data_IF_244335803018
#
_entry.id   IF_244335803018
#
_cell.length_a   1.000
_cell.length_b   1.000
_cell.length_c   1.000
_cell.angle_alpha   90.00
_cell.angle_beta   90.00
_cell.angle_gamma   90.00
#
_symmetry.space_group_name_H-M   'P 1'
#
loop_
_entity.id
_entity.type
_entity.pdbx_description
1 polymer ?
#
# COMPACT_ATOMS: atom_id res chain seq x y z
N UNK A 1 9.97 3.86 2.22
CA UNK A 1 8.57 4.43 1.38
C UNK A 1 8.57 3.07 0.29
N UNK A 2 8.19 1.77 0.93
CA UNK A 2 7.67 0.14 0.14
C UNK A 2 6.79 0.84 -0.81
N UNK A 3 5.85 1.29 -0.44
CA UNK A 3 4.49 1.96 -2.19
C UNK A 3 5.18 2.76 -2.38
N UNK A 4 5.27 3.27 -3.59
CA UNK A 4 5.28 5.16 -4.47
C UNK A 4 4.13 4.69 -5.68
N UNK A 5 4.14 6.34 -6.17
CA UNK A 5 3.00 6.05 -7.00
C UNK A 5 3.81 6.16 -8.29
N UNK A 6 3.49 5.93 -9.78
CA UNK A 6 4.50 6.70 -10.68
C UNK A 6 3.19 6.62 -12.34
N UNK A 7 3.43 7.53 -13.00
CA UNK A 7 2.50 7.61 -14.03
C UNK A 7 3.23 6.92 -15.03
N UNK A 8 2.59 5.92 -15.23
CA UNK A 8 2.49 5.20 -16.63
C UNK A 8 2.16 5.86 -17.66
N UNK A 9 3.52 6.08 -18.61
CA UNK A 9 2.80 7.27 -19.56
C UNK A 9 2.69 6.56 -21.14
N UNK A 10 2.30 5.28 -21.14
CA UNK A 10 1.94 4.74 -21.85
C UNK A 10 0.09 4.51 -21.73
N UNK A 11 0.01 3.89 -20.62
CA UNK A 11 -1.48 3.96 -20.03
C UNK A 11 -2.27 5.17 -19.79
N UNK A 12 -1.24 5.74 -19.61
CA UNK A 12 -1.69 7.20 -19.17
C UNK A 12 -2.56 6.80 -17.55
N UNK A 13 -2.23 5.91 -16.74
CA UNK A 13 -2.36 5.98 -15.31
C UNK A 13 -1.56 5.47 -14.57
N UNK A 14 -1.98 6.23 -13.03
CA UNK A 14 -1.25 6.18 -12.02
C UNK A 14 -1.15 4.77 -11.49
N UNK A 15 0.21 3.86 -11.27
CA UNK A 15 0.68 2.89 -11.16
C UNK A 15 1.15 2.86 -9.30
N UNK A 16 0.25 2.23 -8.19
CA UNK A 16 0.77 1.98 -7.29
C UNK A 16 2.13 0.89 -7.33
N UNK A 17 3.37 0.67 -7.31
CA UNK A 17 4.29 -0.28 -7.01
C UNK A 17 4.78 -0.44 -5.47
N UNK A 18 4.78 -1.98 -5.63
CA UNK A 18 5.51 -2.55 -3.95
C UNK A 18 6.95 -2.83 -4.05
N UNK A 19 7.67 -2.05 -3.59
CA UNK A 19 9.15 -1.73 -3.72
C UNK A 19 9.82 -3.03 -3.21
N UNK A 20 9.02 -3.18 -1.84
CA UNK A 20 9.76 -4.60 -1.12
C UNK A 20 9.11 -6.11 -2.00
N UNK A 21 8.34 -5.80 -3.01
CA UNK A 21 7.84 -7.01 -3.61
C UNK A 21 8.60 -7.13 -5.09
N UNK A 22 9.61 -7.08 -5.42
CA UNK A 22 10.11 -6.94 -7.16
C UNK A 22 9.29 -6.20 -7.85
N UNK A 23 8.95 -4.91 -7.14
CA UNK A 23 8.04 -3.48 -7.99
C UNK A 23 6.82 -3.95 -8.50
N UNK A 24 6.02 -4.95 -7.49
CA UNK A 24 4.76 -5.46 -8.43
C UNK A 24 3.48 -4.29 -8.41
N UNK A 25 3.02 -3.92 -9.45
CA UNK A 25 1.97 -2.89 -9.18
C UNK A 25 1.20 -3.74 -8.36
N UNK A 26 0.46 -2.70 -7.40
CA UNK A 26 -0.34 -3.52 -6.48
C UNK A 26 -1.61 -2.50 -6.36
N UNK A 27 -1.45 -1.26 -7.43
CA UNK A 27 -2.72 -0.46 -7.39
C UNK A 27 -2.90 0.34 -8.94
N UNK A 28 -3.72 0.80 -9.79
CA UNK A 28 -3.92 1.53 -11.20
C UNK A 28 -5.04 2.35 -10.61
N UNK A 29 -4.45 3.56 -11.15
CA UNK A 29 -5.73 4.57 -11.05
C UNK A 29 -6.11 5.32 -11.68
N UNK A 30 -6.71 6.38 -11.87
CA UNK A 30 -6.99 7.86 -13.13
C UNK A 30 -6.24 8.51 -13.22
N UNK A 31 -5.94 9.11 -11.60
CA UNK A 31 -4.92 10.07 -11.13
C UNK A 31 -3.80 10.08 -9.80
N UNK A 32 -3.34 10.78 -9.74
CA UNK A 32 -2.16 10.63 -8.80
C UNK A 32 -2.50 10.89 -7.47
N UNK A 33 -3.30 12.03 -7.18
CA UNK A 33 -3.95 11.67 -5.95
C UNK A 33 -4.53 10.70 -5.40
N UNK A 34 -5.53 9.84 -6.13
CA UNK A 34 -5.85 9.01 -5.91
C UNK A 34 -4.81 7.73 -5.08
N UNK A 35 -3.70 7.61 -6.78
CA UNK A 35 -2.32 6.77 -5.93
C UNK A 35 -1.57 6.74 -5.05
N UNK A 36 -1.60 8.57 -5.03
CA UNK A 36 -0.81 8.48 -3.41
C UNK A 36 -1.37 8.30 -2.11
N UNK A 37 -2.71 8.07 -2.01
CA UNK A 37 -3.50 8.02 -0.98
C UNK A 37 -3.66 6.55 -0.78
N UNK A 38 -3.64 5.67 -1.92
CA UNK A 38 -3.41 4.21 -1.79
C UNK A 38 -2.19 3.73 -1.69
N UNK A 39 -1.40 4.73 -1.79
CA UNK A 39 0.56 4.25 -1.71
C UNK A 39 0.42 4.00 -0.08
N UNK A 40 -0.23 5.81 0.77
CA UNK A 40 -0.10 5.67 2.07
C UNK A 40 -0.78 5.08 2.62
N UNK A 41 -2.09 4.55 2.59
CA UNK A 41 -3.15 3.96 3.52
C UNK A 41 -2.16 2.57 3.28
N UNK A 42 -1.71 1.92 1.97
CA UNK A 42 -0.79 0.54 2.58
C UNK A 42 0.23 0.74 3.27
N UNK A 43 1.16 1.75 3.07
CA UNK A 43 2.49 1.84 4.51
C UNK A 43 1.79 1.57 5.43
N UNK A 44 -0.11 2.60 5.59
CA UNK A 44 -0.28 2.52 7.18
C UNK A 44 -1.00 0.82 7.54
N UNK A 45 -1.12 0.10 6.88
CA UNK A 45 -1.73 -1.24 6.59
C UNK A 45 -0.36 -2.32 7.31
N UNK A 46 0.23 -1.92 6.65
CA UNK A 46 1.46 -2.88 6.96
C UNK A 46 2.66 -2.38 7.96
N UNK A 47 2.29 -1.14 8.50
CA UNK A 47 2.58 -0.53 9.66
C UNK A 47 1.77 -1.03 10.76
N UNK A 48 0.72 -1.19 10.96
CA UNK A 48 -0.39 -1.41 11.41
C UNK A 48 -0.52 -2.82 11.90
N UNK A 49 -0.08 -3.71 10.58
CA UNK A 49 0.02 -5.31 10.82
C UNK A 49 1.36 -5.96 11.30
N UNK A 50 2.35 -4.89 11.49
CA UNK A 50 3.72 -5.16 11.50
C UNK A 50 3.94 -5.07 13.58
N UNK A 51 3.18 -3.80 13.66
CA UNK A 51 3.73 -3.17 14.65
C UNK A 51 2.62 -3.42 16.07
N UNK A 52 1.23 -4.13 15.70
CA UNK A 52 0.16 -4.32 16.43
C UNK A 52 -0.11 -5.82 16.04
N UNK A 53 0.69 -6.98 17.10
CA UNK A 53 0.33 -7.98 17.09
C UNK A 53 -0.81 -8.26 17.67
N UNK A 54 -1.93 -8.69 17.22
CA UNK A 54 -3.48 -8.75 18.06
C UNK A 54 -3.11 -9.07 19.38
N UNK A 55 -3.20 -8.09 20.05
CA UNK A 55 -3.60 -7.79 21.85
C UNK A 55 -5.00 -9.00 21.82
N UNK A 56 -5.19 -10.03 21.37
CA UNK A 56 -5.60 -11.15 21.73
C UNK A 56 -6.13 -11.16 23.69
N UNK A 57 -6.96 -9.97 24.17
CA UNK A 57 -6.97 -11.15 25.70
C UNK A 57 -7.94 -12.65 25.60
N UNK A 58 -6.70 -13.29 26.16
CA UNK A 58 -7.10 -14.73 26.55
C UNK A 58 -8.01 -14.35 27.20
N UNK A 59 -9.21 -14.68 26.86
CA UNK A 59 -11.02 -15.23 27.73
C UNK A 59 -10.33 -16.42 28.30
N UNK A 60 -9.54 -16.69 29.48
CA UNK A 60 -10.25 -17.57 30.05
C UNK A 60 -11.72 -17.59 30.50
N UNK A 61 -12.33 -18.45 30.28
CA UNK A 61 -13.88 -18.76 31.25
C UNK A 61 -14.35 -20.56 30.13
#
# INVERSE_FOLDING_TARGET
MRFHAELDTISNHWLVFDAANEDQVVGVHVSGTLAALDAMKREQDVFKSEYLPLTTPKTVA
#
